data_IF_372060916421
#
_entry.id   IF_372060916421
#
_cell.length_a   1.000
_cell.length_b   1.000
_cell.length_c   1.000
_cell.angle_alpha   90.00
_cell.angle_beta   90.00
_cell.angle_gamma   90.00
#
_symmetry.space_group_name_H-M   'P 1'
#
loop_
_entity.id
_entity.type
_entity.pdbx_description
1 polymer ?
#
# COMPACT_ATOMS: atom_id res chain seq x y z
N UNK A 1 -9.51 8.48 9.27
CA UNK A 1 -10.73 8.52 8.24
C UNK A 1 -11.14 9.72 8.68
N UNK A 2 -10.78 10.53 9.28
CA UNK A 2 -11.79 12.10 9.17
C UNK A 2 -10.93 12.83 7.98
N UNK A 3 -10.22 12.82 7.67
CA UNK A 3 -9.69 13.52 6.67
C UNK A 3 -10.51 13.81 5.84
N UNK A 4 -10.88 15.00 4.79
CA UNK A 4 -11.85 15.41 4.16
C UNK A 4 -11.88 14.35 2.51
N UNK A 5 -10.37 13.99 2.36
CA UNK A 5 -10.45 12.79 1.11
C UNK A 5 -10.78 11.47 1.14
N UNK A 6 -10.98 11.13 2.64
CA UNK A 6 -11.46 9.79 2.84
C UNK A 6 -13.46 9.55 2.64
N UNK A 7 -13.69 10.68 3.72
CA UNK A 7 -14.87 11.63 3.56
C UNK A 7 -15.54 11.46 2.02
N UNK A 8 -14.72 12.01 1.30
CA UNK A 8 -15.16 12.14 0.03
C UNK A 8 -15.39 11.15 -1.05
N UNK A 9 -13.99 10.51 -0.44
CA UNK A 9 -13.92 9.00 -1.73
C UNK A 9 -15.15 8.33 -0.98
N UNK A 10 -15.81 7.86 0.01
CA UNK A 10 -16.75 7.53 0.48
C UNK A 10 -18.50 7.83 -0.18
N UNK A 11 -18.12 9.42 -0.59
CA UNK A 11 -19.14 9.62 -1.38
C UNK A 11 -19.40 9.24 -2.90
N UNK A 12 -18.09 9.14 -3.31
CA UNK A 12 -18.24 9.04 -4.90
C UNK A 12 -18.19 7.55 -5.29
N UNK A 13 -17.49 6.79 -4.47
CA UNK A 13 -17.32 5.67 -4.56
C UNK A 13 -19.30 4.49 -4.85
N UNK A 14 -19.07 3.84 -6.46
CA UNK A 14 -20.53 3.72 -6.34
C UNK A 14 -20.74 2.56 -4.91
N UNK A 15 -22.33 2.42 -5.01
CA UNK A 15 -22.76 1.67 -3.98
C UNK A 15 -22.90 0.41 -3.92
N UNK A 16 -22.63 -0.29 -5.20
CA UNK A 16 -22.32 -1.79 -5.62
C UNK A 16 -20.61 -2.27 -5.13
N UNK A 17 -19.40 -0.60 -4.67
CA UNK A 17 -18.46 -1.37 -4.20
C UNK A 17 -18.30 -1.10 -2.65
N UNK A 18 -18.29 -2.26 -1.92
CA UNK A 18 -18.18 -2.38 -0.58
C UNK A 18 -17.15 -1.22 0.03
N UNK A 19 -16.93 -0.23 0.65
CA UNK A 19 -15.91 0.52 1.15
C UNK A 19 -15.93 0.39 2.73
N UNK A 20 -15.03 -0.21 3.11
CA UNK A 20 -14.45 -0.74 4.68
C UNK A 20 -13.08 -0.12 5.26
N UNK A 21 -13.57 1.31 5.92
CA UNK A 21 -12.30 1.89 6.77
C UNK A 21 -12.10 1.37 7.73
N UNK A 22 -10.67 1.16 7.88
CA UNK A 22 -9.81 0.68 9.40
C UNK A 22 -9.24 2.23 9.68
N UNK A 23 -8.56 2.22 10.89
CA UNK A 23 -8.59 3.20 11.92
C UNK A 23 -7.25 2.48 12.32
N UNK A 24 -6.88 1.88 12.53
CA UNK A 24 -5.28 1.15 12.87
C UNK A 24 -5.30 -0.21 12.80
N UNK A 25 -3.87 -0.91 12.26
CA UNK A 25 -3.50 -1.62 11.75
C UNK A 25 -3.61 -2.77 12.54
N UNK A 26 -4.02 -3.01 13.92
CA UNK A 26 -4.59 -4.11 14.24
C UNK A 26 -5.97 -4.59 14.54
N UNK A 27 -6.59 -3.81 13.34
CA UNK A 27 -8.23 -4.15 13.48
C UNK A 27 -8.33 -3.86 11.99
N UNK A 28 -7.21 -3.81 11.12
CA UNK A 28 -7.46 -4.97 9.74
C UNK A 28 -7.18 -6.51 9.68
N UNK A 29 -8.65 -6.92 9.02
CA UNK A 29 -9.10 -7.56 8.31
C UNK A 29 -7.63 -9.20 8.20
N UNK A 30 -7.70 -10.44 8.72
CA UNK A 30 -6.55 -11.40 8.26
C UNK A 30 -6.95 -11.50 6.65
N UNK A 31 -5.77 -11.84 5.86
CA UNK A 31 -5.66 -12.02 5.02
C UNK A 31 -6.56 -13.50 4.08
N UNK A 32 -6.96 -14.12 5.33
CA UNK A 32 -7.87 -15.34 4.93
C UNK A 32 -9.03 -15.00 4.71
N UNK A 33 -9.56 -14.27 5.58
CA UNK A 33 -11.03 -13.42 5.95
C UNK A 33 -11.70 -12.59 4.72
N UNK A 34 -10.48 -11.78 4.31
CA UNK A 34 -10.32 -11.02 2.88
C UNK A 34 -11.17 -11.22 1.90
N UNK A 35 -11.91 -10.63 1.13
CA UNK A 35 -12.76 -11.37 -0.25
C UNK A 35 -11.67 -11.30 -0.92
N UNK A 36 -11.73 -12.31 -1.88
CA UNK A 36 -11.07 -12.25 -3.22
C UNK A 36 -11.53 -11.38 -4.22
N UNK A 37 -10.58 -10.45 -4.95
CA UNK A 37 -11.29 -9.19 -6.11
C UNK A 37 -11.48 -8.30 -5.52
N UNK A 38 -10.96 -8.08 -3.53
CA UNK A 38 -10.51 -6.71 -2.92
C UNK A 38 -9.08 -6.15 -3.36
N UNK A 39 -9.45 -4.90 -3.45
CA UNK A 39 -7.82 -4.09 -3.24
C UNK A 39 -8.02 -3.60 -1.41
N UNK A 40 -6.89 -3.54 -1.42
CA UNK A 40 -6.48 -3.28 -0.12
C UNK A 40 -5.75 -1.98 0.04
N UNK A 41 -5.85 -0.79 0.46
CA UNK A 41 -5.18 0.48 0.59
C UNK A 41 -4.49 0.73 1.52
N UNK A 42 -2.86 0.57 1.98
CA UNK A 42 -2.52 0.94 3.06
C UNK A 42 -1.77 2.68 3.40
N UNK A 43 -2.60 3.12 4.00
CA UNK A 43 -1.94 4.71 3.68
C UNK A 43 -0.77 5.05 4.92
N UNK A 44 0.27 5.87 4.22
CA UNK A 44 1.06 6.30 5.15
C UNK A 44 1.70 5.08 5.99
N UNK A 45 2.41 4.31 4.77
CA UNK A 45 3.15 3.19 5.35
C UNK A 45 4.55 3.60 6.07
N UNK A 46 4.75 4.54 6.62
CA UNK A 46 5.97 4.78 7.35
C UNK A 46 6.66 4.99 8.33
N UNK A 47 4.58 5.12 9.07
CA UNK A 47 4.23 5.43 10.50
C UNK A 47 3.96 3.38 11.28
N UNK A 48 4.13 2.73 10.39
CA UNK A 48 3.79 1.00 10.42
C UNK A 48 4.97 0.38 11.07
N UNK A 49 4.79 -0.51 11.76
CA UNK A 49 5.29 -1.46 12.13
C UNK A 49 5.24 -2.46 10.97
N UNK A 50 7.06 -2.33 10.13
CA UNK A 50 7.16 -3.57 9.21
C UNK A 50 6.56 -5.21 9.32
N UNK A 51 6.79 -5.25 10.12
CA UNK A 51 6.65 -6.64 10.25
C UNK A 51 5.23 -7.65 9.90
N UNK A 52 4.17 -6.87 10.04
CA UNK A 52 2.57 -6.94 9.76
C UNK A 52 2.84 -6.60 7.60
N UNK A 53 3.26 -5.61 7.38
CA UNK A 53 2.99 -5.19 6.02
C UNK A 53 3.00 -6.31 5.24
N UNK A 54 4.73 -7.39 5.62
CA UNK A 54 5.52 -7.98 4.81
C UNK A 54 4.38 -9.40 4.45
N UNK A 55 3.53 -9.53 5.97
CA UNK A 55 2.65 -10.89 5.77
C UNK A 55 1.80 -10.80 5.43
N UNK A 56 0.88 -9.58 5.26
CA UNK A 56 0.42 -8.89 4.15
C UNK A 56 0.32 -8.97 2.86
N UNK A 57 1.65 -8.57 2.28
CA UNK A 57 1.90 -8.31 0.82
C UNK A 57 1.62 -10.09 0.30
N UNK A 58 2.51 -10.69 0.75
CA UNK A 58 2.39 -11.92 0.64
C UNK A 58 1.24 -12.97 0.57
N UNK A 59 0.44 -12.57 1.74
CA UNK A 59 -1.03 -13.29 1.42
C UNK A 59 -2.33 -13.23 0.96
N UNK A 60 -2.24 -11.56 0.15
CA UNK A 60 -3.02 -11.05 -0.34
C UNK A 60 -3.04 -10.85 -1.44
N UNK A 61 -1.66 -11.28 -2.10
CA UNK A 61 -1.30 -11.91 -3.17
C UNK A 61 -1.65 -13.48 -3.93
N UNK A 62 -1.68 -14.13 -2.57
CA UNK A 62 -2.35 -15.75 -2.81
C UNK A 62 -3.37 -15.48 -2.57
N UNK A 63 -4.34 -14.52 -2.17
CA UNK A 63 -5.68 -14.93 -2.19
C UNK A 63 -6.31 -14.02 -3.58
N UNK A 64 -5.27 -13.53 -4.32
CA UNK A 64 -6.03 -12.50 -5.15
C UNK A 64 -6.88 -11.57 -4.92
N UNK A 65 -5.79 -10.76 -3.93
CA UNK A 65 -6.60 -9.43 -3.12
C UNK A 65 -5.41 -8.59 -4.01
N UNK A 66 -5.84 -7.13 -4.58
CA UNK A 66 -4.44 -6.00 -5.27
C UNK A 66 -3.68 -5.79 -3.95
N UNK A 67 -2.65 -4.64 -3.85
CA UNK A 67 -2.49 -3.86 -2.60
C UNK A 67 -1.82 -3.00 -2.70
N UNK A 68 -2.49 -2.01 -2.75
CA UNK A 68 -1.15 -0.69 -2.88
C UNK A 68 -0.87 -0.12 -1.69
N UNK A 69 0.59 0.35 -1.56
CA UNK A 69 1.31 0.71 -0.66
C UNK A 69 1.73 2.56 -0.45
N UNK A 70 0.66 3.16 0.25
CA UNK A 70 0.90 4.59 -0.11
C UNK A 70 2.07 4.97 0.86
N UNK A 71 2.82 5.50 0.51
CA UNK A 71 4.11 6.05 1.31
C UNK A 71 4.54 7.77 0.70
N UNK A 72 4.54 8.60 1.71
CA UNK A 72 5.57 10.10 0.96
C UNK A 72 6.73 9.93 0.77
N UNK A 73 7.77 8.87 1.66
CA UNK A 73 9.03 8.77 1.63
C UNK A 73 9.28 7.09 0.83
N UNK A 74 10.32 7.22 -0.53
CA UNK A 74 10.56 5.74 -0.55
C UNK A 74 11.33 5.07 0.02
N UNK A 75 12.10 5.34 0.36
CA UNK A 75 13.16 4.69 1.00
C UNK A 75 12.22 3.69 2.89
N UNK A 76 11.28 4.85 2.99
CA UNK A 76 10.96 4.31 4.14
C UNK A 76 9.41 2.99 3.74
N UNK A 77 9.31 2.81 2.93
CA UNK A 77 8.98 1.54 2.35
C UNK A 77 9.85 0.15 2.36
N UNK A 78 9.38 -0.81 2.88
CA UNK A 78 10.13 -2.34 3.52
C UNK A 78 10.69 -2.73 2.00
N UNK A 79 12.25 -2.60 1.74
CA UNK A 79 13.17 -3.03 0.77
C UNK A 79 12.50 -4.22 0.01
N UNK A 80 13.31 -5.16 1.11
CA UNK A 80 12.47 -6.74 0.98
C UNK A 80 10.99 -6.68 0.89
N UNK A 81 10.94 -7.68 -0.16
CA UNK A 81 8.68 -7.74 -0.13
C UNK A 81 8.52 -6.96 -1.08
N UNK A 82 8.96 -5.72 -0.20
CA UNK A 82 7.41 -5.06 -1.26
C UNK A 82 8.20 -4.10 -1.71
N UNK A 83 9.11 -3.23 -2.19
CA UNK A 83 9.49 -2.61 -2.89
C UNK A 83 10.40 -3.48 -4.14
N UNK A 84 11.24 -4.48 -4.16
CA UNK A 84 11.71 -5.50 -4.89
C UNK A 84 10.81 -6.34 -5.90
N UNK A 85 9.06 -6.37 -4.99
CA UNK A 85 8.56 -7.26 -5.75
C UNK A 85 7.40 -6.64 -5.89
N UNK A 86 7.15 -5.12 -5.71
CA UNK A 86 5.84 -5.12 -6.37
C UNK A 86 5.74 -4.73 -8.36
N UNK A 87 4.26 -5.21 -8.67
CA UNK A 87 4.40 -5.35 -9.90
C UNK A 87 4.28 -3.55 -10.94
N UNK A 88 4.54 -2.35 -9.56
CA UNK A 88 4.10 -1.72 -10.33
C UNK A 88 4.48 -0.31 -9.11
N UNK A 89 5.33 0.72 -9.74
CA UNK A 89 5.59 1.86 -8.98
C UNK A 89 5.36 2.97 -9.65
N UNK A 90 4.50 3.96 -9.00
CA UNK A 90 3.61 4.54 -9.43
C UNK A 90 4.44 5.97 -8.64
N UNK A 91 5.31 7.21 -9.26
CA UNK A 91 5.90 8.02 -8.74
C UNK A 91 5.27 9.56 -9.19
N UNK A 92 4.57 9.95 -7.57
CA UNK A 92 4.70 11.51 -7.72
C UNK A 92 5.91 12.19 -7.49
N UNK A 93 5.93 13.07 -7.64
CA UNK A 93 7.31 14.11 -7.18
C UNK A 93 7.97 13.84 -6.41
N UNK A 94 9.24 13.55 -6.11
CA UNK A 94 10.04 12.92 -4.90
C UNK A 94 11.16 14.52 -4.76
N UNK A 95 11.69 14.35 -4.29
CA UNK A 95 13.26 14.62 -3.28
C UNK A 95 14.18 14.29 -4.50
N UNK A 96 15.50 14.84 -4.62
CA UNK A 96 16.77 14.24 -5.28
C UNK A 96 17.52 13.11 -4.61
N UNK A 97 16.89 13.04 -2.99
CA UNK A 97 17.55 11.58 -2.29
C UNK A 97 16.76 10.31 -2.91
N UNK A 98 14.88 10.67 -3.13
CA UNK A 98 14.17 9.16 -3.17
C UNK A 98 14.27 9.18 -4.61
N UNK A 99 14.47 10.00 -5.41
CA UNK A 99 14.46 9.53 -6.95
C UNK A 99 15.87 8.99 -7.36
N UNK A 100 16.97 9.03 -6.38
CA UNK A 100 18.52 8.59 -6.83
C UNK A 100 18.35 6.78 -6.24
N UNK A 101 17.23 7.23 -5.28
CA UNK A 101 17.51 5.83 -4.52
C UNK A 101 16.52 5.07 -5.86
N UNK A 102 15.24 5.08 -6.07
CA UNK A 102 14.58 5.09 -7.07
C UNK A 102 14.97 4.63 -8.15
N UNK A 103 15.78 5.40 -8.85
CA UNK A 103 17.09 4.91 -9.93
C UNK A 103 17.37 3.98 -9.49
N UNK A 104 18.44 4.02 -8.50
CA UNK A 104 19.35 2.83 -8.14
C UNK A 104 18.77 1.58 -8.26
N UNK A 105 17.18 1.57 -7.33
CA UNK A 105 16.48 0.47 -6.92
C UNK A 105 15.61 -0.38 -8.55
N UNK A 106 15.46 0.64 -9.40
CA UNK A 106 15.01 0.07 -10.13
C UNK A 106 15.38 0.45 -12.11
N UNK A 107 15.56 1.52 -12.27
CA UNK A 107 16.61 1.42 -13.21
C UNK A 107 17.76 1.11 -13.53
N UNK A 108 18.81 1.25 -13.22
CA UNK A 108 19.81 1.02 -12.44
C UNK A 108 19.76 -0.63 -13.27
N UNK A 109 21.02 -0.76 -14.41
CA UNK A 109 20.91 -1.97 -14.90
C UNK A 109 22.60 -2.73 -14.72
N UNK A 110 23.36 -2.38 -13.44
CA UNK A 110 24.28 -2.22 -13.31
C UNK A 110 24.53 -3.62 -11.99
#
# INVERSE_FOLDING_TARGET
>A
LYQPKYQFLEKVLPKEIGYFPFDDNTTVISPTEAKKNSIMVFDDIACEKHDNIRAFFTMFRHNNIDVFYLGQTYSRIPKQLVRDNTNFVILFRQDDMNLRHIYTDHVNTD
#
